data_IF_559389971830
#
_entry.id   IF_559389971830
#
_cell.length_a   1.000
_cell.length_b   1.000
_cell.length_c   1.000
_cell.angle_alpha   90.00
_cell.angle_beta   90.00
_cell.angle_gamma   90.00
#
_symmetry.space_group_name_H-M   'P 1'
#
loop_
_entity.id
_entity.type
_entity.pdbx_description
1 polymer ?
#
# COMPACT_ATOMS: atom_id res chain seq x y z
N UNK A 1 26.92 -56.63 13.79
CA UNK A 1 27.17 -57.19 11.94
C UNK A 1 25.97 -56.72 11.09
N UNK A 2 27.00 -55.69 10.04
CA UNK A 2 25.79 -55.79 8.53
C UNK A 2 25.36 -54.76 8.69
N UNK A 3 26.06 -53.22 7.89
CA UNK A 3 25.65 -52.45 7.06
C UNK A 3 25.12 -52.72 5.68
N UNK A 4 24.29 -52.25 5.24
CA UNK A 4 23.82 -51.42 4.08
C UNK A 4 22.34 -50.53 3.72
N UNK A 5 23.02 -49.30 3.66
CA UNK A 5 23.83 -48.21 3.08
C UNK A 5 23.03 -48.10 1.30
N UNK A 6 22.33 -46.40 1.24
CA UNK A 6 22.15 -45.88 -0.57
C UNK A 6 21.08 -45.78 -0.65
N UNK A 7 20.26 -44.88 -0.94
CA UNK A 7 20.73 -43.55 -1.79
C UNK A 7 19.74 -43.70 -2.73
N UNK A 8 19.21 -42.32 -3.02
CA UNK A 8 18.40 -42.09 -4.27
C UNK A 8 17.57 -40.63 -4.04
N UNK A 9 18.34 -39.73 -4.32
CA UNK A 9 17.92 -38.19 -5.34
C UNK A 9 17.39 -38.07 -6.62
N UNK A 10 16.90 -37.73 -6.34
CA UNK A 10 16.44 -36.84 -7.83
C UNK A 10 15.16 -36.28 -7.93
N UNK A 11 14.96 -35.23 -7.75
CA UNK A 11 14.93 -33.96 -9.21
C UNK A 11 13.69 -34.23 -9.84
N UNK A 12 12.68 -33.52 -9.70
CA UNK A 12 11.95 -32.75 -11.16
C UNK A 12 11.55 -31.54 -10.63
N UNK A 13 12.30 -30.79 -11.17
CA UNK A 13 11.90 -29.04 -11.68
C UNK A 13 10.60 -28.76 -11.67
N UNK A 14 10.03 -27.46 -11.66
CA UNK A 14 9.56 -26.47 -12.32
C UNK A 14 8.99 -26.97 -14.18
N UNK A 15 7.47 -26.83 -14.32
CA UNK A 15 7.06 -25.60 -15.55
C UNK A 15 6.25 -25.08 -15.40
N UNK A 16 6.55 -23.39 -15.37
CA UNK A 16 5.59 -22.68 -15.43
C UNK A 16 5.21 -22.43 -17.04
N UNK A 17 3.48 -22.25 -17.05
CA UNK A 17 3.27 -21.83 -18.00
C UNK A 17 2.04 -21.09 -17.75
N UNK A 18 2.40 -19.67 -17.20
CA UNK A 18 1.09 -18.95 -17.65
C UNK A 18 0.46 -18.48 -18.87
N UNK A 19 -0.82 -18.52 -18.73
CA UNK A 19 -1.94 -18.22 -20.09
C UNK A 19 -2.79 -18.17 -19.47
N UNK A 20 -3.63 -17.36 -18.68
CA UNK A 20 -4.52 -16.49 -18.74
C UNK A 20 -4.76 -15.24 -19.51
N UNK A 21 -5.41 -14.56 -20.82
CA UNK A 21 -5.54 -13.76 -21.28
C UNK A 21 -6.64 -13.48 -21.65
N UNK A 22 -7.43 -12.94 -21.40
CA UNK A 22 -9.20 -12.83 -22.21
C UNK A 22 -9.62 -11.53 -21.55
N UNK A 23 -9.84 -10.93 -22.61
CA UNK A 23 -10.97 -9.52 -22.65
C UNK A 23 -10.38 -8.35 -22.73
N UNK A 24 -10.12 -8.12 -24.46
CA UNK A 24 -11.45 -7.32 -25.19
C UNK A 24 -11.91 -5.53 -24.40
N UNK A 25 -10.95 -5.06 -25.05
CA UNK A 25 -11.57 -3.21 -25.15
C UNK A 25 -11.35 -3.28 -26.07
N UNK A 26 -12.95 -2.59 -26.94
CA UNK A 26 -13.31 -2.54 -28.08
C UNK A 26 -14.18 -0.73 -27.96
N UNK A 27 -14.05 0.15 -28.20
CA UNK A 27 -14.49 1.69 -29.13
C UNK A 27 -13.74 2.54 -29.04
N UNK A 28 -13.15 2.46 -30.44
CA UNK A 28 -12.72 3.89 -31.04
C UNK A 28 -13.57 5.09 -31.17
N UNK A 29 -13.17 6.72 -31.22
CA UNK A 29 -13.77 7.32 -30.56
C UNK A 29 -14.77 7.71 -32.01
N UNK A 30 -15.88 8.17 -31.24
CA UNK A 30 -16.96 9.03 -32.31
C UNK A 30 -16.51 10.94 -31.81
N UNK A 31 -15.67 11.06 -33.02
CA UNK A 31 -15.75 12.77 -33.51
C UNK A 31 -16.38 13.37 -34.54
N UNK A 32 -17.56 13.80 -34.38
CA UNK A 32 -18.90 14.42 -34.99
C UNK A 32 -18.22 16.29 -35.03
N UNK A 33 -17.63 16.58 -35.49
CA UNK A 33 -18.31 17.70 -35.91
C UNK A 33 -19.46 18.00 -37.07
N UNK A 34 -20.09 19.07 -37.10
CA UNK A 34 -20.90 19.68 -37.87
C UNK A 34 -20.66 21.22 -37.63
N UNK A 35 -20.46 21.92 -38.70
CA UNK A 35 -20.26 23.03 -38.79
C UNK A 35 -21.48 23.66 -39.85
N UNK A 36 -21.85 25.16 -39.30
CA UNK A 36 -22.57 26.23 -40.21
C UNK A 36 -24.20 26.20 -39.83
N UNK A 37 -24.79 27.37 -39.65
CA UNK A 37 -24.72 28.30 -40.49
C UNK A 37 -25.38 29.67 -39.97
N UNK A 38 -25.47 30.80 -40.74
CA UNK A 38 -25.02 32.50 -40.41
C UNK A 38 -26.46 32.94 -39.71
N UNK A 39 -26.16 34.47 -39.22
CA UNK A 39 -27.43 35.48 -39.74
C UNK A 39 -28.11 35.71 -38.37
N UNK A 40 -27.59 37.15 -37.76
CA UNK A 40 -28.43 37.95 -37.61
C UNK A 40 -27.07 38.72 -37.31
N UNK A 41 -26.58 40.35 -37.47
CA UNK A 41 -26.29 41.13 -36.84
C UNK A 41 -27.48 42.37 -36.22
N UNK A 42 -27.17 42.47 -35.40
CA UNK A 42 -27.96 43.80 -34.64
C UNK A 42 -27.22 43.76 -32.91
N UNK A 43 -26.49 45.26 -33.59
CA UNK A 43 -25.67 45.86 -32.35
C UNK A 43 -26.85 46.77 -31.88
N UNK A 44 -27.40 46.42 -30.32
CA UNK A 44 -27.79 47.49 -29.48
C UNK A 44 -26.21 47.76 -28.55
N UNK A 45 -25.64 49.33 -28.56
CA UNK A 45 -25.44 49.88 -27.64
C UNK A 45 -24.79 49.65 -26.25
N UNK A 46 -23.68 49.35 -25.80
CA UNK A 46 -22.92 49.18 -24.51
C UNK A 46 -23.29 49.11 -23.70
N UNK A 47 -24.27 48.40 -22.95
CA UNK A 47 -24.84 48.22 -21.66
C UNK A 47 -23.73 48.32 -20.79
N UNK A 48 -23.21 49.16 -19.92
CA UNK A 48 -21.94 49.23 -18.91
C UNK A 48 -21.94 47.78 -18.10
N UNK A 49 -20.27 47.97 -18.39
CA UNK A 49 -19.76 46.88 -17.87
C UNK A 49 -19.75 47.05 -16.53
N UNK A 50 -20.62 46.19 -15.83
CA UNK A 50 -20.50 46.05 -14.73
C UNK A 50 -19.57 44.73 -14.16
N UNK A 51 -18.56 45.15 -13.49
CA UNK A 51 -17.70 44.53 -13.06
C UNK A 51 -18.03 43.29 -12.30
N UNK A 52 -18.03 41.91 -12.94
CA UNK A 52 -18.29 41.00 -11.62
C UNK A 52 -17.47 41.25 -10.58
N UNK A 53 -18.23 41.68 -9.42
CA UNK A 53 -17.29 41.67 -8.15
C UNK A 53 -16.67 40.27 -8.24
N UNK A 54 -15.57 39.90 -8.49
CA UNK A 54 -15.01 38.52 -8.07
C UNK A 54 -15.25 38.17 -6.83
N UNK A 55 -16.23 38.00 -6.49
CA UNK A 55 -15.90 37.34 -4.53
C UNK A 55 -15.02 36.27 -4.93
N UNK A 56 -14.27 36.31 -3.45
CA UNK A 56 -12.74 35.65 -3.65
C UNK A 56 -13.66 33.97 -3.05
N UNK A 57 -12.98 32.96 -4.18
CA UNK A 57 -13.82 31.60 -4.16
C UNK A 57 -13.20 31.12 -2.51
N UNK A 58 -14.51 30.56 -1.87
CA UNK A 58 -14.37 30.57 0.09
C UNK A 58 -13.59 29.24 -0.01
N UNK A 59 -12.81 29.31 0.71
CA UNK A 59 -11.38 27.85 0.71
C UNK A 59 -12.23 26.71 0.52
N UNK A 60 -11.66 26.31 -0.01
CA UNK A 60 -12.54 24.85 -0.18
C UNK A 60 -11.03 24.32 0.98
N UNK A 61 -11.69 23.45 1.89
CA UNK A 61 -11.52 21.85 2.74
C UNK A 61 -10.49 21.42 2.31
N UNK A 62 -9.27 21.92 2.41
CA UNK A 62 -7.93 20.72 1.89
C UNK A 62 -8.07 19.73 2.87
N UNK A 63 -8.01 18.39 2.14
CA UNK A 63 -7.90 17.17 2.85
C UNK A 63 -7.27 17.31 3.85
N UNK A 64 -6.55 16.91 4.73
CA UNK A 64 -5.56 17.55 5.39
C UNK A 64 -4.02 16.55 5.49
N UNK A 65 -3.25 17.19 5.36
CA UNK A 65 -1.99 16.69 5.11
C UNK A 65 -1.56 15.01 5.63
N UNK A 66 -1.83 14.32 4.65
CA UNK A 66 -1.25 12.57 5.09
C UNK A 66 -0.21 12.89 5.68
N UNK A 67 0.27 12.44 7.23
CA UNK A 67 1.44 12.49 7.60
C UNK A 67 2.27 11.74 6.96
N UNK A 68 3.62 12.46 6.70
CA UNK A 68 4.60 11.57 5.81
C UNK A 68 5.53 10.67 6.72
N UNK A 69 5.35 9.85 6.60
CA UNK A 69 5.54 8.29 7.76
C UNK A 69 6.43 8.18 7.42
N UNK A 70 7.43 7.94 8.53
CA UNK A 70 9.67 7.86 8.18
C UNK A 70 9.23 6.84 7.82
N UNK A 71 10.50 6.50 6.87
CA UNK A 71 10.59 5.17 6.47
C UNK A 71 11.68 4.37 7.63
N UNK A 72 11.67 3.19 7.92
CA UNK A 72 12.98 2.74 8.07
C UNK A 72 13.21 1.29 7.67
N UNK A 73 14.52 0.91 8.06
CA UNK A 73 14.95 -0.66 7.68
C UNK A 73 15.95 -1.29 8.90
N UNK A 74 15.47 -2.52 9.13
CA UNK A 74 16.31 -3.13 9.88
C UNK A 74 16.76 -4.59 9.41
N UNK A 75 17.76 -4.86 9.83
CA UNK A 75 18.27 -6.57 9.79
C UNK A 75 17.94 -7.22 10.62
N UNK A 76 17.31 -8.42 10.46
CA UNK A 76 17.06 -9.23 11.71
C UNK A 76 17.41 -10.64 11.88
N UNK A 77 18.43 -11.20 12.57
CA UNK A 77 19.04 -12.71 12.66
C UNK A 77 18.24 -13.93 12.37
N UNK A 78 18.40 -14.71 11.83
CA UNK A 78 17.54 -15.85 11.23
C UNK A 78 16.97 -16.51 12.50
N UNK A 79 17.29 -16.74 13.72
CA UNK A 79 16.00 -16.89 15.06
C UNK A 79 14.90 -15.45 15.35
N UNK A 80 15.25 -14.48 14.72
CA UNK A 80 14.15 -13.33 15.08
C UNK A 80 13.50 -13.51 13.88
N UNK A 81 13.72 -13.50 12.55
CA UNK A 81 12.89 -13.95 11.45
C UNK A 81 12.07 -14.66 11.70
N UNK A 82 12.41 -16.18 12.40
CA UNK A 82 11.91 -17.64 12.63
C UNK A 82 10.92 -16.97 13.97
N UNK A 83 10.97 -15.88 14.42
CA UNK A 83 9.92 -15.60 15.78
C UNK A 83 8.86 -15.20 15.32
N UNK A 84 9.49 -14.10 14.38
CA UNK A 84 8.47 -13.08 13.90
C UNK A 84 7.08 -13.53 12.76
N UNK A 85 8.28 -14.74 11.80
CA UNK A 85 6.85 -15.33 11.05
C UNK A 85 6.20 -16.65 11.80
N UNK A 86 6.58 -16.77 12.77
CA UNK A 86 5.38 -17.44 13.55
C UNK A 86 4.31 -16.67 14.33
N UNK A 87 4.65 -15.59 14.40
CA UNK A 87 3.39 -14.48 14.89
C UNK A 87 2.46 -14.21 13.77
N UNK A 88 3.12 -14.00 12.53
CA UNK A 88 2.87 -13.52 11.53
C UNK A 88 1.65 -14.45 11.33
N UNK A 89 2.12 -16.13 11.05
CA UNK A 89 1.39 -16.70 10.61
C UNK A 89 0.35 -17.36 12.05
N UNK A 90 0.44 -16.58 12.87
CA UNK A 90 -0.76 -17.24 13.67
C UNK A 90 -1.70 -16.01 13.89
N UNK A 91 -1.14 -14.78 13.40
CA UNK A 91 -2.31 -13.53 13.47
C UNK A 91 -3.09 -13.73 12.14
N UNK A 92 -2.19 -14.81 10.76
CA UNK A 92 -3.20 -15.07 9.73
C UNK A 92 -4.19 -16.11 9.85
N UNK A 93 -3.74 -16.54 10.81
CA UNK A 93 -4.89 -18.00 10.74
C UNK A 93 -5.67 -18.10 11.95
N UNK A 94 -5.41 -17.16 12.77
CA UNK A 94 -7.13 -16.53 13.74
C UNK A 94 -7.86 -15.07 12.80
N UNK A 95 -7.21 -14.58 12.04
CA UNK A 95 -8.01 -13.42 11.69
C UNK A 95 -9.03 -13.81 10.42
N UNK A 96 -8.24 -15.13 10.09
CA UNK A 96 -8.54 -15.16 8.39
C UNK A 96 -8.81 -14.49 7.53
N UNK A 97 -7.45 -13.48 7.61
CA UNK A 97 -6.86 -12.63 6.49
C UNK A 97 -5.60 -12.92 6.17
N UNK A 98 -5.33 -11.35 5.07
CA UNK A 98 -4.01 -11.76 4.61
C UNK A 98 -3.13 -10.77 6.02
N UNK A 99 -2.30 -11.02 6.44
CA UNK A 99 -1.90 -9.75 7.53
C UNK A 99 0.04 -9.73 6.98
N UNK A 100 0.34 -8.28 6.62
CA UNK A 100 1.22 -8.32 6.33
C UNK A 100 2.68 -8.21 7.48
N UNK A 101 3.84 -8.01 7.14
CA UNK A 101 4.75 -8.02 8.33
C UNK A 101 4.70 -6.59 8.54
N UNK A 102 4.61 -5.46 8.37
CA UNK A 102 4.71 -3.94 8.79
C UNK A 102 3.23 -3.94 9.57
N UNK A 103 2.69 -4.24 9.28
CA UNK A 103 0.86 -4.54 10.13
C UNK A 103 1.86 -4.93 11.74
N UNK A 104 1.88 -6.31 11.59
CA UNK A 104 2.44 -7.06 12.77
C UNK A 104 3.73 -5.78 13.08
N UNK A 105 4.71 -5.73 12.89
CA UNK A 105 5.54 -4.86 13.54
C UNK A 105 5.23 -3.55 14.52
N UNK A 106 4.28 -2.80 13.10
CA UNK A 106 3.11 -1.66 13.82
C UNK A 106 2.64 -1.91 14.72
N UNK A 107 1.68 -3.09 15.37
CA UNK A 107 1.09 -3.51 16.62
C UNK A 107 1.87 -4.04 17.59
N UNK A 108 3.02 -4.52 17.44
CA UNK A 108 3.97 -4.95 17.98
C UNK A 108 4.67 -3.74 18.69
N UNK A 109 4.77 -2.54 18.03
CA UNK A 109 5.46 -1.42 18.61
C UNK A 109 4.61 -0.24 19.45
N UNK A 110 3.23 -0.39 18.86
CA UNK A 110 2.41 0.20 19.89
C UNK A 110 1.78 -0.34 20.99
N UNK A 111 2.05 -1.92 20.99
CA UNK A 111 1.86 -2.48 22.29
C UNK A 111 2.90 -2.06 23.27
N UNK A 112 3.61 -2.40 22.90
CA UNK A 112 5.16 -1.94 23.58
C UNK A 112 4.77 -0.69 24.03
N UNK A 113 4.49 0.48 23.89
CA UNK A 113 4.71 1.58 23.90
C UNK A 113 3.25 2.23 24.66
N UNK A 114 2.00 1.52 24.64
CA UNK A 114 1.08 1.51 25.49
C UNK A 114 1.71 0.72 26.98
N UNK A 115 2.10 -0.30 26.96
CA UNK A 115 2.19 -1.38 28.22
C UNK A 115 3.48 -1.01 29.02
N UNK A 116 3.49 -0.23 29.99
CA UNK A 116 4.56 -0.39 30.73
C UNK A 116 5.66 -1.22 31.29
N UNK A 117 4.88 -2.56 31.47
CA UNK A 117 5.97 -3.91 31.85
C UNK A 117 6.33 -4.38 30.66
N UNK A 118 6.06 -4.47 29.47
CA UNK A 118 6.70 -4.55 28.21
C UNK A 118 7.50 -3.88 27.53
N UNK A 119 7.17 -2.15 27.89
CA UNK A 119 8.44 -1.45 27.28
C UNK A 119 9.35 -1.85 28.38
N UNK A 120 9.69 -1.72 29.81
CA UNK A 120 10.45 -2.18 30.79
C UNK A 120 11.50 -3.38 30.24
N UNK A 121 10.31 -4.61 29.98
CA UNK A 121 11.30 -5.73 28.99
C UNK A 121 11.78 -5.32 28.15
N UNK A 122 11.30 -4.67 27.01
CA UNK A 122 12.13 -4.38 26.27
C UNK A 122 13.25 -3.40 26.16
N UNK A 123 13.19 -2.47 27.38
CA UNK A 123 15.06 -2.11 27.54
C UNK A 123 15.82 -2.64 28.31
N UNK A 124 15.27 -3.50 29.55
CA UNK A 124 16.35 -4.73 29.88
C UNK A 124 16.47 -5.46 29.23
N UNK A 125 15.65 -5.93 27.70
CA UNK A 125 16.46 -7.24 27.53
C UNK A 125 17.45 -6.11 26.08
N UNK A 126 17.34 -4.95 25.89
CA UNK A 126 18.62 -4.22 25.11
C UNK A 126 19.56 -4.35 26.06
N UNK A 127 19.30 -3.80 27.43
CA UNK A 127 20.39 -3.40 27.90
C UNK A 127 21.28 -4.64 28.53
N UNK A 128 21.05 -5.75 28.18
CA UNK A 128 21.24 -7.19 28.57
C UNK A 128 22.06 -8.01 27.53
N UNK A 129 21.98 -6.99 26.05
CA UNK A 129 22.69 -7.37 25.07
C UNK A 129 23.96 -7.13 25.00
N UNK A 130 25.01 -8.00 25.01
CA UNK A 130 26.61 -7.71 24.82
C UNK A 130 26.45 -6.69 23.40
N UNK A 131 27.50 -5.77 23.40
CA UNK A 131 27.85 -5.34 22.86
C UNK A 131 29.06 -4.96 21.45
#
# INVERSE_FOLDING_TARGET
>A
MAERKRAGARRSLAAAAGATRRRSDDSAGGAVEHPQHSDQITMPEPAAVTEPVLTPPEPRPVPPAKRAGSKYTAMLDDDVVDAFEQVTRIARRRLGRHVDKIEVLSALLLLAADDASLRDQVVGTIGARPR
#
